data_IF_497544441983
#
_entry.id   IF_497544441983
#
_cell.length_a   1.000
_cell.length_b   1.000
_cell.length_c   1.000
_cell.angle_alpha   90.00
_cell.angle_beta   90.00
_cell.angle_gamma   90.00
#
_symmetry.space_group_name_H-M   'P 1'
#
loop_
_entity.id
_entity.type
_entity.pdbx_description
1 polymer ?
#
# COMPACT_ATOMS: atom_id res chain seq x y z
N UNK A 1 -7.04 -27.39 39.42
CA UNK A 1 -6.32 -27.32 40.61
C UNK A 1 -6.65 -27.96 42.09
N UNK A 2 -6.61 -29.10 41.53
CA UNK A 2 -7.28 -29.80 43.08
C UNK A 2 -6.01 -30.82 43.35
N UNK A 3 -5.00 -31.10 42.61
CA UNK A 3 -4.54 -32.44 42.39
C UNK A 3 -3.42 -32.09 43.83
N UNK A 4 -3.87 -32.70 44.80
CA UNK A 4 -2.60 -32.44 46.00
C UNK A 4 -1.26 -32.55 45.62
N UNK A 5 -0.92 -33.48 45.33
CA UNK A 5 0.82 -33.17 44.76
C UNK A 5 1.19 -31.74 44.33
N UNK A 6 0.09 -31.23 43.62
CA UNK A 6 0.49 -29.90 42.87
C UNK A 6 0.40 -29.02 43.81
N UNK A 7 -0.79 -29.24 44.90
CA UNK A 7 -0.46 -28.29 45.90
C UNK A 7 0.48 -28.14 46.84
N UNK A 8 0.87 -29.41 47.16
CA UNK A 8 2.39 -29.39 47.58
C UNK A 8 3.30 -28.90 46.68
N UNK A 9 3.76 -29.23 45.29
CA UNK A 9 4.26 -28.83 45.10
C UNK A 9 4.69 -26.60 44.71
N UNK A 10 3.62 -26.25 44.74
CA UNK A 10 3.60 -24.83 44.69
C UNK A 10 3.92 -24.23 46.26
N UNK A 11 3.58 -24.99 47.61
CA UNK A 11 4.13 -24.93 48.79
C UNK A 11 5.53 -24.96 49.23
N UNK A 12 6.28 -26.03 48.39
CA UNK A 12 7.64 -26.20 48.02
C UNK A 12 8.42 -24.74 47.97
N UNK A 13 7.68 -24.59 46.27
CA UNK A 13 8.17 -23.22 45.82
C UNK A 13 8.28 -22.10 46.55
N UNK A 14 7.40 -21.74 47.03
CA UNK A 14 7.06 -20.53 47.97
C UNK A 14 6.13 -20.78 49.53
N UNK A 15 6.99 -20.33 50.01
CA UNK A 15 6.65 -20.91 51.35
C UNK A 15 5.86 -19.58 52.38
N UNK A 16 5.39 -18.99 51.55
CA UNK A 16 4.76 -17.32 52.29
C UNK A 16 3.38 -18.09 51.85
N UNK A 17 3.28 -18.55 50.94
CA UNK A 17 1.53 -18.69 50.55
C UNK A 17 0.95 -19.55 51.16
N UNK A 18 -0.59 -20.09 51.87
CA UNK A 18 -1.09 -20.87 52.52
C UNK A 18 -1.95 -21.36 51.80
N UNK A 19 -3.02 -22.44 51.74
CA UNK A 19 -3.34 -23.15 51.13
C UNK A 19 -4.68 -23.01 50.72
N UNK A 20 -5.32 -21.80 51.50
CA UNK A 20 -6.28 -20.34 51.21
C UNK A 20 -5.83 -19.58 50.02
N UNK A 21 -5.15 -19.11 49.75
CA UNK A 21 -4.09 -18.35 48.79
C UNK A 21 -4.02 -19.12 47.19
N UNK A 22 -4.01 -20.58 47.78
CA UNK A 22 -4.41 -21.18 45.93
C UNK A 22 -5.76 -21.43 45.42
N UNK A 23 -6.73 -20.40 44.60
CA UNK A 23 -7.66 -20.62 44.04
C UNK A 23 -8.05 -21.94 43.55
N UNK A 24 -9.46 -22.23 44.28
CA UNK A 24 -10.17 -23.59 43.66
C UNK A 24 -10.42 -23.26 42.11
N UNK A 25 -10.44 -24.48 41.37
CA UNK A 25 -11.01 -24.81 40.33
C UNK A 25 -11.91 -23.53 39.26
N UNK A 26 -12.72 -23.67 40.43
CA UNK A 26 -14.48 -22.53 40.06
C UNK A 26 -13.64 -21.32 39.92
N UNK A 27 -12.81 -20.43 41.68
CA UNK A 27 -12.53 -19.18 41.17
C UNK A 27 -11.31 -19.30 40.25
N UNK A 28 -10.72 -20.27 39.81
CA UNK A 28 -9.81 -19.79 38.51
C UNK A 28 -10.55 -19.90 37.65
N UNK A 29 -11.22 -20.37 36.90
CA UNK A 29 -12.12 -20.26 35.64
C UNK A 29 -13.28 -19.02 35.82
N UNK A 30 -13.42 -18.44 37.38
CA UNK A 30 -14.53 -17.07 37.59
C UNK A 30 -13.65 -15.97 37.15
N UNK A 31 -11.99 -16.40 37.60
CA UNK A 31 -10.89 -15.25 37.59
C UNK A 31 -10.41 -14.76 35.82
N UNK A 32 -10.78 -16.37 35.30
CA UNK A 32 -9.99 -16.05 34.14
C UNK A 32 -11.47 -15.49 32.94
N UNK A 33 -12.58 -16.04 33.24
CA UNK A 33 -13.23 -15.41 32.80
C UNK A 33 -13.30 -13.99 33.01
N UNK A 34 -13.77 -13.39 34.19
CA UNK A 34 -13.87 -11.86 34.57
C UNK A 34 -12.33 -10.94 33.58
N UNK A 35 -11.19 -11.35 33.47
CA UNK A 35 -10.11 -10.85 32.79
C UNK A 35 -10.26 -10.94 31.43
N UNK A 36 -10.88 -12.15 30.95
CA UNK A 36 -10.93 -12.07 29.91
C UNK A 36 -12.29 -11.07 29.06
N UNK A 37 -13.04 -10.85 30.20
CA UNK A 37 -14.32 -9.90 30.08
C UNK A 37 -13.70 -8.19 29.71
N UNK A 38 -12.86 -8.31 30.75
CA UNK A 38 -12.15 -6.69 31.04
C UNK A 38 -11.40 -6.48 29.75
N UNK A 39 -10.79 -7.65 29.29
CA UNK A 39 -9.71 -6.95 28.09
C UNK A 39 -10.65 -7.15 26.57
N UNK A 40 -11.80 -7.85 26.84
CA UNK A 40 -12.88 -8.06 25.20
C UNK A 40 -13.61 -6.69 25.21
N UNK A 41 -13.55 -5.64 26.87
CA UNK A 41 -14.43 -4.95 27.01
C UNK A 41 -13.35 -3.54 26.31
N UNK A 42 -12.41 -3.86 26.63
CA UNK A 42 -10.59 -2.73 26.15
C UNK A 42 -10.57 -2.84 24.89
N UNK A 43 -10.73 -3.88 23.98
CA UNK A 43 -10.49 -3.88 22.56
C UNK A 43 -12.18 -3.86 21.92
N UNK A 44 -13.25 -4.20 22.62
CA UNK A 44 -14.61 -3.32 22.14
C UNK A 44 -14.34 -1.90 22.05
N UNK A 45 -13.60 -1.09 22.66
CA UNK A 45 -13.64 0.19 23.17
C UNK A 45 -12.35 1.09 22.00
N UNK A 46 -11.39 0.19 21.47
CA UNK A 46 -10.82 -0.32 20.31
C UNK A 46 -10.71 -0.05 19.54
N UNK A 47 -11.46 -1.03 18.98
CA UNK A 47 -12.32 -1.73 17.49
C UNK A 47 -13.29 -0.57 17.38
N UNK A 48 -14.07 0.83 18.11
CA UNK A 48 -15.11 1.71 17.78
C UNK A 48 -14.52 2.85 17.51
N UNK A 49 -12.69 2.92 17.42
CA UNK A 49 -12.23 3.68 16.94
C UNK A 49 -10.93 3.44 16.36
N UNK A 50 -10.90 2.64 15.48
CA UNK A 50 -9.99 1.87 14.60
C UNK A 50 -10.85 1.71 13.44
N UNK A 51 -9.65 1.79 12.17
CA UNK A 51 -9.98 1.50 10.95
C UNK A 51 -9.02 0.74 10.50
N UNK A 52 -10.21 0.35 9.14
CA UNK A 52 -9.76 -0.92 8.40
C UNK A 52 -8.44 -0.43 7.24
N UNK A 53 -7.51 -0.41 6.84
CA UNK A 53 -6.85 0.09 5.80
C UNK A 53 -6.89 -1.18 5.11
N UNK A 54 -7.39 -1.47 3.68
CA UNK A 54 -7.48 -2.47 2.61
C UNK A 54 -7.24 -2.19 1.35
N UNK A 55 -6.53 -2.62 0.42
CA UNK A 55 -6.82 -2.00 -1.34
C UNK A 55 -8.12 -1.67 -1.41
N UNK A 56 -8.14 -1.12 -2.97
CA UNK A 56 -9.28 -0.76 -3.61
C UNK A 56 -10.02 -1.72 -4.37
N UNK A 57 -10.07 -2.50 -4.44
CA UNK A 57 -10.65 -3.57 -5.09
C UNK A 57 -12.12 -3.90 -4.46
N UNK A 58 -13.07 -3.72 -5.31
CA UNK A 58 -14.35 -3.41 -5.13
C UNK A 58 -15.34 -4.51 -4.44
N UNK A 59 -14.65 -6.01 -4.37
CA UNK A 59 -14.97 -6.59 -3.10
C UNK A 59 -14.67 -6.58 -1.76
N UNK A 60 -13.66 -5.67 -1.55
CA UNK A 60 -13.31 -5.32 -0.23
C UNK A 60 -14.42 -4.45 0.38
N UNK A 61 -14.97 -3.68 -0.28
CA UNK A 61 -16.66 -2.77 0.09
C UNK A 61 -17.62 -3.72 0.26
N UNK A 62 -17.88 -5.02 -0.47
CA UNK A 62 -18.73 -5.70 -0.16
C UNK A 62 -18.09 -6.51 1.10
N UNK A 63 -16.69 -6.83 1.07
CA UNK A 63 -16.50 -7.55 2.65
C UNK A 63 -16.40 -6.87 3.57
N UNK A 64 -16.13 -5.39 3.51
CA UNK A 64 -16.54 -4.48 4.91
C UNK A 64 -17.86 -4.16 5.42
N UNK A 65 -18.81 -4.67 4.42
CA UNK A 65 -20.16 -4.59 4.95
C UNK A 65 -20.37 -6.09 5.62
N UNK A 66 -20.01 -7.08 5.02
CA UNK A 66 -19.79 -8.64 5.35
C UNK A 66 -19.25 -8.36 7.00
N UNK A 67 -18.40 -7.66 7.24
CA UNK A 67 -17.17 -7.98 8.56
C UNK A 67 -18.26 -7.08 9.79
N UNK A 68 -18.36 -5.69 9.09
CA UNK A 68 -19.27 -4.96 10.21
C UNK A 68 -20.58 -5.70 10.52
N UNK A 69 -21.41 -6.51 9.48
CA UNK A 69 -22.58 -6.83 10.11
C UNK A 69 -22.21 -7.83 11.08
N UNK A 70 -21.19 -8.59 10.78
CA UNK A 70 -20.98 -9.78 11.84
C UNK A 70 -20.11 -9.19 13.08
N UNK A 71 -19.94 -7.78 13.01
CA UNK A 71 -19.53 -7.25 14.50
C UNK A 71 -20.27 -6.86 14.87
N UNK A 72 -21.41 -6.18 13.95
CA UNK A 72 -22.41 -5.95 14.67
C UNK A 72 -23.62 -7.09 15.75
N UNK A 73 -23.76 -8.39 14.72
CA UNK A 73 -24.40 -9.27 15.59
C UNK A 73 -24.18 -9.86 16.56
N UNK A 74 -22.58 -10.32 16.72
CA UNK A 74 -21.82 -11.76 17.53
C UNK A 74 -21.19 -10.34 18.44
N UNK A 75 -20.62 -8.86 18.36
CA UNK A 75 -20.14 -8.75 19.13
C UNK A 75 -21.31 -7.20 19.62
N UNK A 76 -21.74 -6.61 19.15
CA UNK A 76 -22.59 -5.50 19.39
C UNK A 76 -21.89 -4.00 19.30
N UNK A 77 -21.13 -4.20 18.13
CA UNK A 77 -20.71 -2.99 17.12
C UNK A 77 -21.56 -2.36 16.34
N UNK A 78 -21.90 -0.84 16.49
CA UNK A 78 -22.56 -0.08 15.23
C UNK A 78 -21.27 0.49 14.27
N UNK A 79 -20.83 0.29 13.27
CA UNK A 79 -19.66 0.83 12.66
C UNK A 79 -20.31 1.11 11.46
N UNK A 80 -20.31 1.99 10.56
CA UNK A 80 -20.31 2.60 9.53
C UNK A 80 -18.93 1.95 8.42
N UNK A 81 -19.43 1.04 7.63
CA UNK A 81 -18.68 0.26 6.99
C UNK A 81 -17.64 1.10 5.36
N UNK A 82 -18.18 2.04 5.52
CA UNK A 82 -17.60 3.19 4.63
C UNK A 82 -16.62 4.13 5.43
N UNK A 83 -16.84 4.62 6.50
CA UNK A 83 -16.41 5.54 7.28
C UNK A 83 -15.04 5.06 7.83
N UNK A 84 -15.45 3.61 8.51
CA UNK A 84 -14.10 3.12 8.97
C UNK A 84 -12.60 2.27 7.75
N UNK A 85 -13.19 2.60 6.62
CA UNK A 85 -12.34 1.63 5.27
C UNK A 85 -11.85 2.77 4.92
N UNK A 86 -10.37 2.56 5.01
CA UNK A 86 -9.12 3.50 4.73
C UNK A 86 -8.49 2.80 3.36
N UNK A 87 -8.48 3.50 2.06
CA UNK A 87 -7.74 2.75 1.21
C UNK A 87 -6.62 2.92 1.37
N UNK A 88 -6.08 2.13 0.43
CA UNK A 88 -4.55 1.53 0.71
C UNK A 88 -4.01 2.90 0.12
N UNK A 89 -3.19 3.91 0.36
CA UNK A 89 -2.56 4.50 -0.82
C UNK A 89 -1.55 3.84 -1.87
N UNK A 90 -0.58 3.27 -0.83
CA UNK A 90 0.40 2.21 -1.89
C UNK A 90 -0.09 1.83 -3.28
N UNK A 91 -1.78 0.98 -2.95
CA UNK A 91 -2.61 0.87 -4.33
C UNK A 91 -2.67 1.31 -4.96
N UNK A 92 -3.23 2.69 -4.66
CA UNK A 92 -3.93 3.63 -5.36
C UNK A 92 -2.49 4.01 -6.11
N UNK A 93 -1.73 4.21 -5.67
CA UNK A 93 -0.32 5.06 -6.22
C UNK A 93 0.19 4.04 -7.69
N UNK A 94 -0.16 2.66 -7.39
CA UNK A 94 0.23 1.48 -8.15
C UNK A 94 -0.74 1.65 -9.35
N UNK A 95 -2.34 2.15 -9.08
CA UNK A 95 -3.17 2.01 -10.08
C UNK A 95 -2.62 3.32 -11.29
N UNK A 96 -2.29 4.03 -10.48
CA UNK A 96 -1.85 5.70 -11.35
C UNK A 96 -0.87 5.45 -12.03
N UNK A 97 0.34 4.86 -11.57
CA UNK A 97 1.40 4.53 -12.68
C UNK A 97 1.29 3.55 -13.40
N UNK A 98 0.18 2.69 -13.41
CA UNK A 98 -0.64 1.70 -14.15
C UNK A 98 -0.86 2.54 -15.35
N UNK A 99 -1.92 3.01 -15.58
CA UNK A 99 -2.54 4.34 -16.02
C UNK A 99 -1.26 5.27 -17.09
N UNK A 100 -0.41 5.57 -16.46
CA UNK A 100 0.77 6.28 -17.14
C UNK A 100 1.41 5.22 -17.80
N UNK A 101 1.70 4.40 -17.90
CA UNK A 101 2.49 2.79 -18.09
C UNK A 101 1.65 2.53 -19.69
N UNK A 102 0.17 2.35 -19.06
CA UNK A 102 -0.31 2.02 -19.66
C UNK A 102 -1.12 2.92 -21.45
N UNK A 103 -0.97 4.27 -20.71
CA UNK A 103 -0.92 5.65 -21.74
C UNK A 103 0.68 5.88 -22.40
N UNK A 104 1.11 5.43 -21.77
CA UNK A 104 2.38 5.57 -22.23
C UNK A 104 2.61 4.35 -23.78
N UNK A 105 2.37 3.51 -23.17
CA UNK A 105 2.45 2.26 -24.53
C UNK A 105 1.35 2.49 -25.67
N UNK A 106 0.68 3.31 -25.68
CA UNK A 106 -0.51 3.53 -26.50
C UNK A 106 -0.43 4.97 -26.86
N UNK A 107 0.48 5.42 -26.82
CA UNK A 107 0.28 7.30 -27.14
C UNK A 107 1.03 6.96 -28.44
N UNK A 108 0.26 8.44 -29.21
CA UNK A 108 1.45 8.29 -30.56
C UNK A 108 2.04 9.57 -30.32
N UNK A 109 3.77 9.35 -30.25
CA UNK A 109 4.68 10.54 -30.33
C UNK A 109 5.09 10.94 -31.48
N UNK A 110 4.64 10.41 -32.98
CA UNK A 110 4.96 10.83 -33.49
C UNK A 110 4.58 12.50 -34.04
N UNK A 111 4.35 13.56 -33.78
CA UNK A 111 4.13 14.47 -33.70
C UNK A 111 4.99 15.38 -32.92
N UNK A 112 5.70 15.04 -32.02
CA UNK A 112 6.68 15.97 -30.61
C UNK A 112 7.75 16.24 -31.77
N UNK A 113 8.06 17.57 -31.86
CA UNK A 113 9.08 18.29 -31.89
C UNK A 113 10.03 18.36 -31.09
N UNK A 114 11.10 17.56 -30.48
CA UNK A 114 11.64 17.20 -29.28
C UNK A 114 13.26 17.86 -29.50
N UNK A 115 12.81 19.17 -28.81
CA UNK A 115 14.09 19.97 -28.34
C UNK A 115 13.57 20.08 -26.61
N UNK A 116 13.99 18.86 -25.69
CA UNK A 116 13.88 19.57 -24.72
C UNK A 116 15.57 19.78 -23.66
N UNK A 117 14.96 20.92 -22.90
CA UNK A 117 16.14 21.48 -21.69
C UNK A 117 16.93 20.29 -21.48
N UNK A 118 17.91 19.69 -22.25
CA UNK A 118 19.32 19.57 -22.31
C UNK A 118 19.48 19.11 -23.77
N UNK A 119 20.62 19.62 -24.42
CA UNK A 119 20.98 19.52 -25.54
C UNK A 119 21.96 18.00 -25.78
N UNK A 120 20.68 17.46 -26.70
CA UNK A 120 21.15 16.67 -27.85
C UNK A 120 20.27 15.83 -28.32
N UNK A 121 20.20 16.20 -30.00
CA UNK A 121 19.63 14.76 -30.71
C UNK A 121 18.08 14.77 -31.15
N UNK A 122 17.52 14.06 -32.12
CA UNK A 122 16.31 14.12 -32.65
C UNK A 122 15.88 12.85 -33.00
N UNK A 123 14.67 12.19 -32.75
CA UNK A 123 14.64 10.84 -32.24
C UNK A 123 13.13 10.19 -33.36
N UNK A 124 13.54 8.71 -33.91
CA UNK A 124 12.89 8.39 -34.94
C UNK A 124 12.10 7.39 -34.62
N UNK A 125 10.57 7.18 -34.94
CA UNK A 125 9.31 7.05 -34.38
C UNK A 125 9.36 5.48 -34.11
N UNK A 126 10.07 4.83 -35.27
CA UNK A 126 9.77 2.80 -35.34
C UNK A 126 10.51 2.22 -34.28
N UNK A 127 11.80 2.75 -33.79
CA UNK A 127 12.56 2.19 -32.68
C UNK A 127 11.92 2.51 -31.43
N UNK A 128 11.11 3.37 -31.29
CA UNK A 128 10.68 3.59 -29.73
C UNK A 128 9.60 2.90 -29.37
N UNK A 129 8.82 2.14 -30.39
CA UNK A 129 7.51 1.66 -30.44
C UNK A 129 7.84 -0.12 -30.40
N UNK A 130 9.16 -0.46 -30.86
CA UNK A 130 9.82 -1.72 -30.64
C UNK A 130 9.64 -2.15 -28.80
N UNK A 131 10.57 -0.85 -28.55
CA UNK A 131 11.25 -1.70 -27.38
C UNK A 131 10.54 -1.33 -26.01
N UNK A 132 9.48 -0.41 -26.24
CA UNK A 132 8.17 -0.04 -25.53
C UNK A 132 7.32 -1.48 -25.20
N UNK A 133 7.17 -2.47 -26.27
CA UNK A 133 6.42 -3.49 -26.55
C UNK A 133 7.40 -5.05 -26.17
N UNK A 134 9.00 -4.67 -26.16
CA UNK A 134 9.62 -6.06 -25.50
C UNK A 134 9.73 -5.95 -24.42
N UNK A 135 9.24 -6.89 -23.53
CA UNK A 135 9.38 -7.21 -22.15
C UNK A 135 10.98 -6.91 -21.76
N UNK A 136 11.45 -6.42 -21.18
CA UNK A 136 12.87 -6.46 -20.84
C UNK A 136 13.58 -7.25 -19.81
N UNK A 137 12.61 -7.87 -19.21
CA UNK A 137 12.62 -8.97 -18.23
C UNK A 137 12.71 -10.79 -18.62
N UNK A 138 12.07 -10.56 -19.83
CA UNK A 138 11.94 -12.13 -20.20
C UNK A 138 12.25 -12.43 -21.73
N UNK A 139 13.68 -11.87 -21.52
CA UNK A 139 14.37 -11.95 -22.81
C UNK A 139 15.68 -13.30 -22.19
N UNK A 140 15.06 -14.13 -22.95
CA UNK A 140 16.19 -15.36 -23.00
C UNK A 140 17.29 -15.22 -23.04
N UNK A 141 17.72 -15.61 -21.58
CA UNK A 141 20.02 -15.26 -21.34
C UNK A 141 20.62 -15.93 -22.82
N UNK A 142 20.26 -15.84 -23.88
CA UNK A 142 21.31 -16.49 -24.65
C UNK A 142 22.75 -15.56 -24.83
N UNK A 143 23.46 -16.31 -24.71
CA UNK A 143 24.63 -16.45 -24.17
C UNK A 143 25.69 -15.92 -25.78
N UNK A 144 24.99 -15.75 -26.64
CA UNK A 144 25.65 -14.35 -27.69
C UNK A 144 24.69 -13.14 -27.51
N UNK A 145 25.31 -12.39 -26.38
CA UNK A 145 25.11 -10.92 -26.11
C UNK A 145 26.28 -10.29 -27.52
N UNK A 146 25.80 -9.98 -28.40
CA UNK A 146 26.11 -8.46 -28.99
C UNK A 146 25.75 -7.93 -28.19
N UNK A 147 26.52 -6.76 -27.08
CA UNK A 147 25.67 -5.78 -26.30
C UNK A 147 24.65 -4.70 -26.93
N UNK A 148 23.37 -5.54 -27.16
CA UNK A 148 22.27 -4.54 -27.61
C UNK A 148 21.94 -3.15 -26.74
N UNK A 149 23.27 -2.23 -27.50
CA UNK A 149 23.30 -1.07 -26.79
C UNK A 149 21.84 -0.70 -27.37
N UNK A 150 21.43 -0.06 -25.66
CA UNK A 150 19.74 0.42 -26.37
C UNK A 150 19.76 1.74 -26.96
N UNK A 151 19.59 2.19 -28.17
CA UNK A 151 19.59 2.72 -29.28
C UNK A 151 18.85 4.36 -28.46
N UNK A 152 19.25 5.45 -28.75
CA UNK A 152 18.62 6.58 -28.26
C UNK A 152 17.76 6.84 -27.68
N UNK A 153 17.01 6.63 -28.97
CA UNK A 153 15.36 6.84 -28.28
C UNK A 153 14.85 5.52 -27.12
N UNK A 154 15.23 4.66 -26.44
CA UNK A 154 15.27 3.83 -25.33
C UNK A 154 15.85 4.38 -24.24
N UNK A 155 16.72 5.35 -24.56
CA UNK A 155 17.34 6.16 -23.14
C UNK A 155 16.35 7.21 -22.95
N UNK A 156 15.51 7.91 -24.30
CA UNK A 156 14.73 8.97 -24.14
C UNK A 156 13.39 8.53 -23.22
N UNK A 157 12.88 7.73 -23.77
CA UNK A 157 11.60 6.22 -22.84
C UNK A 157 12.42 6.68 -21.58
N UNK A 158 13.48 6.22 -21.60
CA UNK A 158 13.38 6.04 -19.83
C UNK A 158 13.86 7.17 -19.10
N UNK A 159 14.23 8.29 -20.01
CA UNK A 159 14.29 9.86 -18.89
C UNK A 159 12.54 10.20 -18.77
N UNK A 160 11.71 9.98 -19.65
CA UNK A 160 11.06 10.41 -19.69
C UNK A 160 9.83 9.83 -18.64
N UNK A 161 10.15 8.46 -18.35
CA UNK A 161 9.20 7.22 -17.53
C UNK A 161 10.26 7.71 -15.94
N UNK A 162 11.16 7.61 -16.39
CA UNK A 162 11.99 8.13 -14.80
C UNK A 162 11.58 9.49 -14.36
N UNK A 163 11.52 10.69 -15.11
CA UNK A 163 10.44 11.96 -14.76
C UNK A 163 9.38 12.06 -14.14
N UNK A 164 8.38 10.96 -14.93
CA UNK A 164 7.01 11.06 -14.80
C UNK A 164 7.15 10.02 -13.02
N UNK A 165 7.98 9.11 -13.35
CA UNK A 165 7.98 7.75 -12.22
C UNK A 165 8.38 8.60 -10.89
N UNK A 166 9.22 9.75 -10.80
CA UNK A 166 10.03 9.93 -9.56
C UNK A 166 9.16 10.46 -8.33
N UNK A 167 7.65 11.20 -8.96
CA UNK A 167 7.07 11.42 -7.63
C UNK A 167 6.33 10.04 -6.77
N UNK A 168 5.66 9.31 -8.11
CA UNK A 168 5.14 8.27 -6.83
C UNK A 168 5.88 7.37 -6.37
N UNK A 169 7.01 7.56 -7.14
CA UNK A 169 8.26 6.70 -6.46
C UNK A 169 8.48 7.01 -5.12
N UNK A 170 8.64 8.37 -4.87
CA UNK A 170 8.77 8.75 -3.65
C UNK A 170 7.90 8.65 -2.91
N UNK A 171 6.89 8.83 -2.98
CA UNK A 171 5.90 9.09 -2.63
C UNK A 171 5.73 6.98 -1.76
N UNK A 172 5.32 6.08 -2.67
CA UNK A 172 5.94 4.98 -2.27
C UNK A 172 6.72 4.58 -1.22
N UNK A 173 7.80 4.89 -1.83
CA UNK A 173 9.32 4.77 -0.68
C UNK A 173 8.51 5.48 0.66
N UNK A 174 7.92 6.29 0.71
CA UNK A 174 7.75 7.09 1.84
C UNK A 174 6.93 6.56 2.74
N UNK A 175 5.90 5.66 2.36
CA UNK A 175 4.97 4.95 2.65
C UNK A 175 5.12 3.20 2.96
N UNK A 176 6.29 2.86 2.35
CA UNK A 176 6.96 1.49 2.58
C UNK A 176 7.94 1.52 3.48
N UNK A 177 8.75 2.05 4.01
CA UNK A 177 9.88 1.91 4.66
C UNK A 177 9.44 1.36 5.92
N UNK A 178 10.80 0.57 6.32
CA UNK A 178 10.44 -0.13 7.74
C UNK A 178 9.74 0.29 9.18
N UNK A 179 9.72 -0.55 9.76
CA UNK A 179 8.79 -0.05 11.25
C UNK A 179 8.21 1.08 12.22
N UNK A 180 8.50 1.94 11.31
CA UNK A 180 8.05 3.22 11.85
C UNK A 180 6.88 3.54 11.60
N UNK A 181 5.88 4.19 12.50
CA UNK A 181 4.61 4.49 12.03
C UNK A 181 4.48 5.80 11.15
N UNK A 182 4.47 5.24 10.40
CA UNK A 182 4.76 6.40 8.60
C UNK A 182 2.88 6.76 8.25
N UNK A 183 1.95 6.44 9.11
CA UNK A 183 0.37 6.94 8.23
C UNK A 183 0.56 8.40 8.40
N UNK A 184 1.36 9.48 9.56
CA UNK A 184 1.66 10.72 9.96
C UNK A 184 2.46 11.04 8.40
N UNK A 185 3.01 10.33 8.11
CA UNK A 185 4.06 11.40 6.76
C UNK A 185 3.11 10.24 5.40
N UNK A 186 2.13 9.51 5.12
CA UNK A 186 1.28 9.13 4.31
C UNK A 186 0.73 9.96 3.76
N UNK A 187 -0.46 10.54 3.94
CA UNK A 187 -1.40 12.05 3.26
C UNK A 187 -0.20 12.85 2.81
N UNK A 188 0.71 13.42 3.81
CA UNK A 188 1.25 14.70 3.06
C UNK A 188 2.21 14.26 2.03
N UNK A 189 3.10 12.96 1.72
CA UNK A 189 3.69 12.36 0.84
C UNK A 189 2.91 12.09 -0.46
N UNK A 190 1.57 11.95 0.07
CA UNK A 190 0.21 11.82 -1.37
C UNK A 190 -0.29 12.68 -2.08
N UNK A 191 -0.39 13.77 -1.50
CA UNK A 191 -0.79 15.05 -1.43
C UNK A 191 0.41 15.57 -2.52
N UNK A 192 1.57 15.41 -1.90
CA UNK A 192 2.76 16.55 -2.88
C UNK A 192 3.03 15.30 -3.73
N UNK A 193 2.14 14.12 -4.09
CA UNK A 193 2.67 13.36 -5.35
C UNK A 193 1.61 14.15 -6.21
N UNK A 194 0.30 14.07 -6.03
CA UNK A 194 -0.80 14.52 -6.66
C UNK A 194 -0.33 16.21 -7.20
N UNK A 195 0.31 17.01 -6.20
CA UNK A 195 0.77 18.16 -7.08
C UNK A 195 1.71 18.56 -7.70
N UNK A 196 2.96 17.24 -8.01
CA UNK A 196 3.69 17.27 -8.60
C UNK A 196 3.66 17.04 -10.05
N UNK A 197 2.04 15.68 -9.61
CA UNK A 197 1.58 15.40 -11.28
C UNK A 197 0.88 16.40 -11.90
N UNK A 198 0.30 17.43 -10.79
CA UNK A 198 -0.69 18.34 -11.39
C UNK A 198 0.07 19.46 -12.45
N UNK A 199 1.22 19.73 -11.81
CA UNK A 199 2.56 20.68 -12.10
C UNK A 199 3.17 19.69 -13.18
N UNK A 200 2.91 19.24 -13.06
CA UNK A 200 3.48 18.29 -14.85
C UNK A 200 3.03 18.41 -15.92
N UNK A 201 1.69 17.66 -15.64
CA UNK A 201 0.55 18.09 -16.52
C UNK A 201 -0.04 18.96 -17.39
N UNK A 202 0.10 20.18 -16.06
CA UNK A 202 -0.54 21.81 -16.88
C UNK A 202 1.06 22.44 -17.32
N UNK A 203 2.43 21.84 -17.42
CA UNK A 203 3.41 22.19 -17.89
C UNK A 203 3.66 22.70 -19.35
N UNK A 204 3.64 23.96 -19.99
CA UNK A 204 3.99 23.84 -21.43
C UNK A 204 5.40 23.34 -21.62
N UNK A 205 6.46 23.26 -21.24
CA UNK A 205 7.50 22.85 -21.66
C UNK A 205 7.01 21.16 -21.50
N UNK A 206 6.49 20.46 -21.23
CA UNK A 206 6.18 18.97 -21.16
C UNK A 206 4.75 18.58 -21.46
N UNK A 207 4.86 19.66 -22.56
CA UNK A 207 3.12 18.73 -23.18
C UNK A 207 2.50 17.53 -23.34
N UNK A 208 3.21 16.78 -23.32
CA UNK A 208 3.02 15.13 -23.82
C UNK A 208 2.23 14.48 -22.53
N UNK A 209 3.18 15.19 -21.21
CA UNK A 209 2.57 14.53 -19.86
C UNK A 209 1.04 14.80 -19.67
N UNK A 210 0.27 16.65 -20.20
CA UNK A 210 -0.86 16.19 -19.61
C UNK A 210 -1.73 15.22 -19.88
N UNK A 211 -2.06 14.54 -21.70
CA UNK A 211 -3.05 13.74 -21.11
C UNK A 211 -2.73 12.59 -20.92
N UNK A 212 -1.52 11.82 -20.53
CA UNK A 212 -0.78 10.67 -20.29
C UNK A 212 -1.13 10.86 -18.70
N UNK A 213 -1.16 11.62 -17.63
CA UNK A 213 -1.34 11.83 -16.22
C UNK A 213 -2.64 11.76 -15.74
N UNK A 214 -3.59 12.42 -17.16
CA UNK A 214 -5.32 12.81 -16.55
C UNK A 214 -5.96 11.39 -15.98
N UNK A 215 -5.58 10.27 -16.72
CA UNK A 215 -6.40 8.95 -16.26
C UNK A 215 -5.81 8.88 -14.45
N UNK A 216 -4.78 9.08 -14.07
CA UNK A 216 -4.13 8.61 -13.01
C UNK A 216 -4.50 9.76 -12.19
N UNK A 217 -4.52 10.92 -12.04
CA UNK A 217 -4.94 11.99 -11.36
C UNK A 217 -6.23 11.71 -11.33
N UNK A 218 -6.86 11.62 -12.22
CA UNK A 218 -8.18 11.25 -11.82
C UNK A 218 -8.46 10.10 -11.40
N UNK A 219 -7.88 9.10 -10.85
CA UNK A 219 -7.93 8.15 -9.93
C UNK A 219 -7.31 8.23 -8.83
N UNK A 220 -7.05 9.30 -8.30
CA UNK A 220 -6.14 10.20 -7.20
C UNK A 220 -6.74 10.97 -6.46
N UNK A 221 -8.02 11.58 -6.98
CA UNK A 221 -8.63 12.32 -6.63
C UNK A 221 -9.99 12.10 -5.91
#
# INVERSE_FOLDING_TARGET
MECPQFHQLIHYLHHNLQDTDIPHHTKTCELILQCWQEHFMQLRMELKIGHFTMDNATNNDTAMVVFMQILQEECKFDIDPVAHHIRCFPHIISICIQHLINGYKCADFSGLLRTWGNPLRVLHKKEYIMVVQEDPIQMPWNTNLVPEKLEQMHWEVLQDLEFALQAPATAHHTMTSEHIPLLSGALPAYETFLEQWKRISMSSMNPQFGPLLKEGLAHGE
#
